data_IF_280837487944
#
_entry.id   IF_280837487944
#
_cell.length_a   1.000
_cell.length_b   1.000
_cell.length_c   1.000
_cell.angle_alpha   90.00
_cell.angle_beta   90.00
_cell.angle_gamma   90.00
#
_symmetry.space_group_name_H-M   'P 1'
#
loop_
_entity.id
_entity.type
_entity.pdbx_description
1 polymer ?
#
# COMPACT_ATOMS: atom_id res chain seq x y z
N UNK A 1 16.47 -2.12 -13.48
CA UNK A 1 14.88 -3.18 -12.87
C UNK A 1 14.78 -2.95 -11.58
N UNK A 2 15.58 -3.69 -10.18
CA UNK A 2 15.78 -3.86 -9.33
C UNK A 2 14.83 -2.32 -8.76
N UNK A 3 15.25 -1.03 -8.56
CA UNK A 3 14.42 -0.20 -8.33
C UNK A 3 12.95 0.00 -8.86
N UNK A 4 12.84 -0.14 -10.06
CA UNK A 4 11.55 0.20 -11.07
C UNK A 4 10.46 0.06 -10.13
N UNK A 5 9.98 -1.18 -9.07
CA UNK A 5 9.25 -0.87 -8.23
C UNK A 5 8.75 -0.01 -6.96
N UNK A 6 10.00 0.51 -6.67
CA UNK A 6 10.14 2.12 -5.91
C UNK A 6 9.63 2.96 -7.10
N UNK A 7 10.55 3.34 -8.15
CA UNK A 7 9.92 4.45 -9.04
C UNK A 7 8.37 4.41 -9.57
N UNK A 8 7.81 3.05 -9.71
CA UNK A 8 6.22 2.74 -10.13
C UNK A 8 5.48 3.38 -8.71
N UNK A 9 5.85 3.06 -7.79
CA UNK A 9 5.22 3.60 -6.26
C UNK A 9 5.19 5.25 -6.26
N UNK A 10 6.27 5.92 -7.14
CA UNK A 10 6.53 7.53 -6.94
C UNK A 10 5.38 8.00 -8.10
N UNK A 11 4.36 7.26 -8.55
CA UNK A 11 3.27 7.84 -9.62
C UNK A 11 2.26 7.44 -8.62
N UNK A 12 2.23 6.97 -7.34
CA UNK A 12 0.88 6.82 -6.85
C UNK A 12 1.31 7.96 -5.79
N UNK A 13 2.02 7.77 -5.00
CA UNK A 13 2.56 8.60 -3.35
C UNK A 13 3.68 9.82 -3.96
N UNK A 14 3.31 10.42 -2.80
CA UNK A 14 4.16 11.58 -2.54
C UNK A 14 5.69 11.20 -2.13
N UNK A 15 7.10 11.62 -3.11
CA UNK A 15 8.19 11.34 -3.01
C UNK A 15 8.97 11.00 -1.70
N UNK A 16 8.70 11.32 -0.82
CA UNK A 16 8.95 11.02 0.71
C UNK A 16 8.25 10.15 1.35
N UNK A 17 7.23 9.72 1.03
CA UNK A 17 6.23 8.21 1.24
C UNK A 17 7.00 6.79 0.22
N UNK A 18 7.24 7.04 -0.93
CA UNK A 18 7.66 6.04 -1.88
C UNK A 18 8.74 6.22 -1.74
N UNK A 19 9.95 7.34 -1.80
CA UNK A 19 11.11 7.18 -1.10
C UNK A 19 11.92 7.07 0.11
N UNK A 20 11.60 7.16 0.96
CA UNK A 20 11.66 6.97 2.36
C UNK A 20 11.00 6.05 3.07
N UNK A 21 9.90 6.37 3.61
CA UNK A 21 9.01 5.91 4.54
C UNK A 21 8.81 4.21 4.31
N UNK A 22 8.06 4.38 2.81
CA UNK A 22 7.74 2.84 2.75
C UNK A 22 8.98 1.73 2.50
N UNK A 23 10.38 1.81 2.01
CA UNK A 23 11.09 1.68 1.89
C UNK A 23 11.81 1.43 3.12
N UNK A 24 11.64 2.01 4.66
CA UNK A 24 11.94 1.65 5.52
C UNK A 24 11.14 0.56 6.67
N UNK A 25 9.66 1.44 6.40
CA UNK A 25 9.02 -0.04 6.41
C UNK A 25 8.46 -1.32 6.39
N UNK A 26 9.24 -1.33 4.85
CA UNK A 26 9.53 -3.32 4.20
C UNK A 26 10.39 -3.58 4.77
N UNK A 27 11.82 -2.61 5.16
CA UNK A 27 12.61 -3.52 5.72
C UNK A 27 12.56 -3.98 7.31
N UNK A 28 11.96 -2.68 7.89
CA UNK A 28 11.58 -3.13 9.28
C UNK A 28 10.56 -4.19 9.50
N UNK A 29 9.57 -4.28 8.27
CA UNK A 29 8.54 -5.78 8.75
C UNK A 29 9.57 -6.50 8.24
N UNK A 30 10.37 -6.76 7.56
CA UNK A 30 10.78 -8.15 7.22
C UNK A 30 11.78 -8.70 8.27
N UNK A 31 12.41 -7.61 9.05
CA UNK A 31 13.26 -7.56 10.74
C UNK A 31 12.34 -7.96 11.51
N UNK A 32 10.90 -7.10 11.58
CA UNK A 32 10.06 -8.06 12.16
C UNK A 32 9.47 -9.15 12.40
N UNK A 33 9.51 -9.88 11.39
CA UNK A 33 9.43 -10.98 10.86
C UNK A 33 9.07 -12.39 11.51
N UNK A 34 10.31 -12.62 12.61
CA UNK A 34 11.02 -13.65 13.48
C UNK A 34 9.64 -13.51 14.42
N UNK A 35 9.74 -12.01 14.77
CA UNK A 35 8.93 -11.63 16.31
C UNK A 35 7.46 -11.87 16.09
N UNK A 36 6.95 -11.24 14.31
CA UNK A 36 5.50 -11.55 14.50
C UNK A 36 5.23 -12.99 14.28
N UNK A 37 5.96 -13.38 14.01
CA UNK A 37 5.60 -15.44 13.77
C UNK A 37 6.44 -16.06 14.63
N UNK A 38 5.59 -16.20 15.47
CA UNK A 38 5.73 -17.47 16.99
C UNK A 38 5.32 -18.69 16.78
N UNK A 39 5.13 -19.02 15.33
CA UNK A 39 4.38 -20.54 15.23
C UNK A 39 6.09 -21.17 15.07
N UNK A 40 6.63 -22.44 16.10
CA UNK A 40 7.97 -22.64 15.57
C UNK A 40 7.90 -24.15 14.55
N UNK A 41 5.72 -24.58 13.93
CA UNK A 41 6.10 -25.57 12.70
C UNK A 41 6.73 -24.61 11.51
N UNK A 42 6.97 -25.90 10.84
CA UNK A 42 7.75 -25.38 9.23
C UNK A 42 8.58 -24.83 9.12
N UNK A 43 9.83 -24.76 10.28
CA UNK A 43 10.83 -24.07 10.16
C UNK A 43 11.85 -25.88 9.63
N UNK A 44 12.83 -25.41 8.99
CA UNK A 44 13.49 -26.49 7.89
C UNK A 44 13.16 -27.18 6.86
N UNK A 45 11.95 -27.04 6.72
CA UNK A 45 11.01 -27.83 5.50
C UNK A 45 9.88 -27.07 5.02
N UNK A 46 9.13 -27.20 4.15
CA UNK A 46 8.44 -26.54 2.94
C UNK A 46 6.56 -26.74 3.56
N UNK A 47 6.18 -26.26 4.35
CA UNK A 47 4.87 -26.24 4.77
C UNK A 47 3.72 -25.18 4.40
N UNK A 48 2.47 -25.49 3.49
CA UNK A 48 1.97 -24.40 3.08
C UNK A 48 0.60 -24.35 4.74
N UNK A 49 0.16 -25.30 4.81
CA UNK A 49 -0.51 -25.80 5.49
C UNK A 49 -0.83 -25.29 7.16
N UNK A 50 0.45 -25.19 7.31
CA UNK A 50 0.70 -24.99 9.05
C UNK A 50 1.05 -23.27 9.08
N UNK A 51 1.51 -22.55 8.31
CA UNK A 51 1.75 -21.28 8.33
C UNK A 51 0.84 -20.13 7.10
N UNK A 52 -0.07 -21.10 6.98
CA UNK A 52 -1.19 -20.10 5.70
C UNK A 52 -0.96 -18.67 5.91
N UNK A 53 -1.04 -17.97 7.03
CA UNK A 53 -1.03 -16.81 7.47
C UNK A 53 0.38 -16.17 6.73
N UNK A 54 1.03 -16.64 7.39
CA UNK A 54 2.92 -15.77 6.99
C UNK A 54 3.10 -15.98 5.65
N UNK A 55 3.05 -17.08 5.31
CA UNK A 55 3.45 -17.28 4.02
C UNK A 55 2.61 -16.41 2.84
N UNK A 56 1.33 -16.82 3.09
CA UNK A 56 0.07 -15.99 2.38
C UNK A 56 0.33 -14.24 2.03
N UNK A 57 0.69 -13.70 3.54
CA UNK A 57 0.90 -12.22 3.35
C UNK A 57 2.41 -12.16 2.78
N UNK A 58 3.12 -12.70 2.93
CA UNK A 58 4.42 -12.94 2.14
C UNK A 58 4.55 -12.95 0.82
N UNK A 59 4.08 -13.59 -0.08
CA UNK A 59 3.54 -14.31 -1.32
C UNK A 59 2.66 -13.19 -1.51
N UNK A 60 1.39 -12.38 -1.63
CA UNK A 60 0.80 -11.42 -1.32
C UNK A 60 1.96 -9.95 -1.74
N UNK A 61 2.56 -9.84 -0.38
CA UNK A 61 3.75 -8.43 -0.79
C UNK A 61 4.78 -8.48 -1.76
N UNK A 62 5.37 -9.93 -1.76
CA UNK A 62 6.18 -10.16 -2.98
C UNK A 62 5.98 -10.18 -4.13
N UNK A 63 5.06 -11.29 -4.34
CA UNK A 63 4.56 -11.44 -5.69
C UNK A 63 3.57 -10.79 -6.43
N UNK A 64 2.23 -10.57 -5.27
CA UNK A 64 1.11 -9.74 -6.05
C UNK A 64 1.43 -7.64 -5.97
N UNK A 65 2.27 -7.58 -4.86
CA UNK A 65 2.44 -6.28 -5.26
C UNK A 65 3.74 -5.89 -5.93
N UNK A 66 4.89 -6.31 -5.07
CA UNK A 66 6.78 -5.90 -5.61
C UNK A 66 6.44 -6.60 -7.14
N UNK A 67 6.40 -7.66 -7.78
CA UNK A 67 6.23 -8.38 -8.89
C UNK A 67 5.29 -7.11 -10.05
N UNK A 68 4.30 -7.32 -9.79
CA UNK A 68 3.18 -6.54 -10.70
C UNK A 68 3.57 -5.04 -10.84
N UNK A 69 4.42 -3.91 -9.77
CA UNK A 69 4.75 -2.86 -9.63
C UNK A 69 5.97 -2.73 -10.90
N UNK A 70 7.38 -3.57 -10.64
CA UNK A 70 8.09 -3.97 -11.68
C UNK A 70 7.54 -4.25 -12.95
N UNK A 71 6.46 -5.36 -13.30
CA UNK A 71 5.96 -5.74 -14.35
C UNK A 71 5.26 -4.36 -14.82
N UNK A 72 4.21 -3.68 -14.64
CA UNK A 72 4.17 -2.27 -14.72
C UNK A 72 4.63 -1.15 -15.19
N UNK A 73 5.64 -0.92 -14.33
CA UNK A 73 7.06 -0.06 -14.42
C UNK A 73 7.89 -0.84 -16.04
N UNK A 74 8.17 -1.59 -16.23
CA UNK A 74 8.59 -2.22 -17.56
C UNK A 74 8.19 -2.45 -18.75
N UNK A 75 7.07 -2.96 -18.41
CA UNK A 75 5.85 -3.29 -19.86
C UNK A 75 4.96 -2.56 -20.25
N UNK A 76 4.51 -1.68 -19.36
CA UNK A 76 3.14 -0.60 -19.12
C UNK A 76 3.72 1.00 -19.45
N UNK A 77 4.89 0.96 -18.70
CA UNK A 77 5.32 2.57 -19.02
C UNK A 77 6.04 2.88 -20.44
N UNK A 78 5.36 4.06 -20.83
CA UNK A 78 5.78 4.41 -22.05
C UNK A 78 6.80 5.44 -21.75
N UNK A 79 6.81 6.70 -22.97
CA UNK A 79 7.13 8.03 -23.06
C UNK A 79 6.35 8.69 -21.85
N UNK A 80 7.57 9.83 -20.82
CA UNK A 80 7.25 10.32 -20.13
C UNK A 80 6.45 9.75 -19.17
N UNK A 81 6.76 8.37 -18.78
CA UNK A 81 6.38 7.62 -17.47
C UNK A 81 4.62 7.38 -17.81
N UNK A 82 3.73 7.56 -18.94
CA UNK A 82 2.60 7.48 -19.42
C UNK A 82 2.39 5.60 -19.35
N UNK A 83 1.02 5.60 -18.82
CA UNK A 83 0.82 4.27 -18.67
C UNK A 83 -0.21 3.89 -20.12
N UNK A 84 0.31 2.43 -20.74
CA UNK A 84 -0.10 1.58 -22.08
C UNK A 84 -0.48 0.53 -21.79
N UNK A 85 -1.51 0.53 -22.19
CA UNK A 85 -2.16 -0.84 -21.72
C UNK A 85 -1.67 -1.68 -23.02
N UNK A 86 -1.63 -3.24 -22.79
CA UNK A 86 -1.10 -4.20 -23.41
C UNK A 86 -1.37 -4.26 -25.09
N UNK A 87 -2.82 -3.61 -25.30
CA UNK A 87 -3.49 -3.43 -26.70
C UNK A 87 -3.78 -1.67 -27.27
N UNK A 88 -2.79 -0.97 -26.72
CA UNK A 88 -2.68 0.10 -26.40
C UNK A 88 -1.14 0.79 -27.61
N UNK A 89 -1.00 1.49 -28.92
CA UNK A 89 -0.40 1.63 -29.98
C UNK A 89 0.73 2.65 -28.65
N UNK A 90 1.94 2.33 -28.87
CA UNK A 90 2.71 3.06 -28.11
C UNK A 90 3.46 4.28 -28.88
N UNK A 91 2.91 5.24 -28.61
CA UNK A 91 2.91 6.42 -29.76
C UNK A 91 4.40 7.03 -28.46
N UNK A 92 5.26 7.27 -29.63
CA UNK A 92 6.72 8.18 -28.91
C UNK A 92 6.02 9.58 -28.07
N UNK A 93 5.54 10.20 -29.36
CA UNK A 93 5.09 11.70 -28.78
C UNK A 93 4.06 11.95 -27.85
N UNK A 94 3.17 10.95 -27.35
CA UNK A 94 2.15 11.50 -26.49
C UNK A 94 2.62 12.33 -24.88
N UNK A 95 2.23 13.28 -25.25
CA UNK A 95 3.06 14.14 -23.75
C UNK A 95 1.39 14.46 -23.19
N UNK A 96 0.42 14.05 -22.64
CA UNK A 96 -0.25 13.84 -21.97
C UNK A 96 0.10 13.82 -20.25
N UNK A 97 -0.17 15.09 -20.10
CA UNK A 97 -0.21 15.46 -18.30
C UNK A 97 -1.43 15.06 -17.67
N UNK A 98 -0.87 13.70 -16.59
CA UNK A 98 -1.50 12.87 -15.91
C UNK A 98 -2.63 14.56 -14.98
N UNK A 99 -3.80 14.11 -15.60
CA UNK A 99 -4.92 15.04 -14.06
C UNK A 99 -4.99 14.50 -13.45
N UNK A 100 -4.40 15.69 -11.77
CA UNK A 100 -4.09 15.17 -10.56
C UNK A 100 -5.84 15.68 -10.17
N UNK A 101 -6.43 14.47 -9.44
CA UNK A 101 -7.90 15.50 -8.35
C UNK A 101 -7.66 14.87 -7.48
N UNK A 102 -7.75 15.73 -6.53
CA UNK A 102 -7.78 15.09 -4.72
C UNK A 102 -9.23 14.61 -4.60
N UNK A 103 -9.11 13.51 -3.79
CA UNK A 103 -10.49 13.27 -3.01
C UNK A 103 -11.46 13.78 -3.03
N UNK A 104 -11.09 15.02 -2.00
CA UNK A 104 -11.60 16.14 -1.42
C UNK A 104 -12.51 16.74 -2.82
N UNK A 105 -12.10 16.98 -3.67
CA UNK A 105 -12.64 17.81 -4.72
C UNK A 105 -14.02 16.88 -5.86
N UNK A 106 -13.79 15.18 -5.91
CA UNK A 106 -14.72 14.38 -5.88
C UNK A 106 -16.34 14.46 -5.02
N UNK A 107 -15.82 14.75 -3.88
CA UNK A 107 -16.81 15.36 -2.73
C UNK A 107 -17.84 16.97 -2.63
N UNK A 108 -17.33 17.64 -3.99
CA UNK A 108 -17.41 19.09 -3.94
C UNK A 108 -16.54 19.93 -2.79
N UNK A 109 -15.97 19.71 -1.89
CA UNK A 109 -15.35 19.84 -1.00
C UNK A 109 -14.31 20.82 -1.59
N UNK A 110 -14.29 22.25 -1.92
CA UNK A 110 -13.38 23.20 -1.79
C UNK A 110 -12.92 24.48 -1.04
N UNK A 111 -12.87 23.72 0.40
CA UNK A 111 -12.31 24.53 1.85
C UNK A 111 -10.84 23.72 1.99
N UNK A 112 -10.43 24.56 1.66
CA UNK A 112 -8.63 23.97 2.40
C UNK A 112 -9.18 23.26 3.77
N UNK A 113 -9.72 23.90 4.82
CA UNK A 113 -9.92 23.31 6.13
C UNK A 113 -10.42 22.03 6.22
N UNK A 114 -11.89 22.17 4.84
CA UNK A 114 -12.59 21.08 4.85
C UNK A 114 -11.90 19.69 4.12
N UNK A 115 -10.63 20.07 3.39
CA UNK A 115 -9.87 18.73 2.44
C UNK A 115 -9.59 18.65 3.62
N UNK A 116 -8.63 19.47 4.63
CA UNK A 116 -7.62 18.45 5.99
C UNK A 116 -8.49 18.31 6.97
N UNK A 117 -9.52 18.09 6.89
CA UNK A 117 -10.43 16.95 7.84
C UNK A 117 -10.89 15.64 7.36
N UNK A 118 -11.82 16.27 6.09
CA UNK A 118 -12.05 14.90 5.22
C UNK A 118 -10.77 14.26 5.20
N UNK A 119 -9.81 14.58 4.81
CA UNK A 119 -8.74 13.67 4.10
C UNK A 119 -7.46 13.11 5.72
N UNK A 120 -8.18 13.35 6.71
CA UNK A 120 -7.18 13.13 7.76
C UNK A 120 -8.69 11.90 9.05
N UNK A 121 -9.83 12.67 8.41
CA UNK A 121 -11.10 11.10 8.73
C UNK A 121 -11.21 9.99 7.74
N UNK A 122 -10.33 10.16 6.92
CA UNK A 122 -10.52 8.73 5.65
C UNK A 122 -9.52 8.29 5.80
N UNK A 123 -8.03 8.68 6.04
CA UNK A 123 -6.68 7.80 6.84
C UNK A 123 -7.08 7.56 7.94
N UNK A 124 -7.60 8.39 9.16
CA UNK A 124 -8.20 7.74 10.52
C UNK A 124 -9.34 6.50 10.28
N UNK A 125 -10.38 6.60 9.51
CA UNK A 125 -11.52 5.47 9.76
C UNK A 125 -10.46 4.29 8.63
N UNK A 126 -9.64 4.46 8.04
CA UNK A 126 -8.66 3.57 7.32
C UNK A 126 -8.30 2.81 8.48
N UNK A 127 -6.97 3.48 9.34
CA UNK A 127 -6.33 2.61 9.84
C UNK A 127 -6.92 2.12 11.53
N UNK A 128 -8.34 2.94 11.38
CA UNK A 128 -9.28 2.24 12.36
C UNK A 128 -9.91 0.88 12.35
N UNK A 129 -9.73 0.76 11.19
CA UNK A 129 -9.94 -0.99 10.45
C UNK A 129 -9.60 -1.86 11.42
N UNK A 130 -8.12 -1.66 11.92
CA UNK A 130 -7.23 -2.73 12.70
C UNK A 130 -7.51 -2.90 13.69
N UNK A 131 -8.21 -1.71 14.49
CA UNK A 131 -8.73 -1.71 16.13
C UNK A 131 -10.17 -2.07 15.95
N UNK A 132 -10.79 -2.46 15.05
CA UNK A 132 -12.36 -2.56 14.80
C UNK A 132 -12.01 -4.20 14.65
N UNK A 133 -10.77 -4.44 14.13
CA UNK A 133 -10.59 -6.37 13.78
C UNK A 133 -10.70 -6.73 15.08
N UNK A 134 -9.67 -5.87 15.91
CA UNK A 134 -9.01 -6.34 17.34
C UNK A 134 -9.94 -6.67 17.72
N UNK A 135 -10.75 -5.52 18.28
CA UNK A 135 -12.35 -5.92 19.32
C UNK A 135 -13.32 -7.30 18.67
N UNK A 136 -13.35 -6.88 17.26
CA UNK A 136 -14.35 -7.97 16.88
C UNK A 136 -14.11 -9.27 17.43
N UNK A 137 -12.28 -9.88 16.94
CA UNK A 137 -11.91 -10.87 16.75
C UNK A 137 -10.83 -11.28 18.43
N UNK A 138 -10.83 -10.50 19.31
CA UNK A 138 -10.32 -10.02 20.76
C UNK A 138 -9.90 -12.35 21.18
N UNK A 139 -11.03 -12.60 20.93
CA UNK A 139 -11.82 -14.07 21.57
C UNK A 139 -9.99 -15.11 20.52
N UNK A 140 -9.98 -14.50 19.14
CA UNK A 140 -9.39 -15.92 18.58
C UNK A 140 -8.24 -16.21 19.54
N UNK A 141 -7.87 -17.70 19.17
CA UNK A 141 -6.50 -18.02 19.31
C UNK A 141 -5.45 -17.73 19.03
N UNK A 142 -4.95 -16.63 17.56
CA UNK A 142 -4.58 -15.87 17.24
C UNK A 142 -4.21 -14.88 17.68
N UNK A 143 -4.89 -14.02 17.89
CA UNK A 143 -5.13 -12.89 18.59
C UNK A 143 -4.60 -12.87 19.96
N UNK A 144 -5.19 -13.50 20.92
CA UNK A 144 -3.97 -13.89 22.25
C UNK A 144 -2.96 -14.45 22.10
N UNK A 145 -2.36 -15.31 20.91
CA UNK A 145 -0.78 -15.39 21.01
C UNK A 145 -0.12 -14.63 20.69
N UNK A 146 -0.25 -13.56 19.56
CA UNK A 146 0.25 -12.35 19.41
C UNK A 146 0.37 -11.33 20.20
N UNK A 147 -0.41 -11.28 21.26
CA UNK A 147 -0.69 -10.14 22.31
C UNK A 147 -0.47 -8.65 22.01
N UNK A 148 -1.51 -7.74 22.40
CA UNK A 148 -1.41 -6.40 22.29
C UNK A 148 -0.52 -5.64 21.24
N UNK A 149 0.50 -5.56 21.45
CA UNK A 149 1.90 -4.60 20.84
C UNK A 149 1.89 -5.28 19.53
N UNK A 150 2.45 -6.54 19.55
CA UNK A 150 2.63 -7.63 18.37
C UNK A 150 1.66 -7.54 17.04
N UNK A 151 0.32 -7.59 17.87
CA UNK A 151 -1.08 -7.09 16.88
C UNK A 151 -1.18 -5.79 16.15
N UNK A 152 -0.61 -4.37 16.90
CA UNK A 152 -1.15 -3.46 16.64
C UNK A 152 0.07 -3.16 15.35
N UNK A 153 1.57 -3.89 15.59
CA UNK A 153 2.51 -3.78 14.62
C UNK A 153 2.17 -4.42 13.20
N UNK A 154 1.56 -5.32 13.76
CA UNK A 154 1.32 -6.48 12.62
C UNK A 154 -0.13 -6.09 11.80
N UNK A 155 -0.95 -5.32 12.28
CA UNK A 155 -1.94 -4.67 11.75
C UNK A 155 -1.83 -3.43 10.99
N UNK A 156 -1.23 -2.55 11.59
CA UNK A 156 -0.44 -1.09 10.88
C UNK A 156 0.47 -1.39 9.93
N UNK A 157 1.28 -2.40 9.97
CA UNK A 157 2.16 -3.05 8.46
C UNK A 157 1.38 -3.51 7.29
N UNK A 158 0.60 -4.46 7.85
CA UNK A 158 -0.59 -4.81 6.99
C UNK A 158 -1.71 -3.98 6.31
N UNK A 159 -1.80 -2.70 6.96
CA UNK A 159 -2.90 -1.88 6.62
C UNK A 159 -2.05 -1.03 5.84
N UNK A 160 -1.13 -0.79 6.13
CA UNK A 160 0.36 0.15 4.92
C UNK A 160 -0.01 -0.27 3.92
N UNK A 161 0.55 -1.96 4.15
CA UNK A 161 0.67 -2.92 2.81
C UNK A 161 -0.60 -3.01 1.77
N UNK A 162 -1.48 -3.14 2.06
CA UNK A 162 -2.87 -2.88 2.02
C UNK A 162 -3.35 -1.01 1.22
N UNK A 163 -2.64 -0.55 1.37
CA UNK A 163 -2.71 1.09 1.11
C UNK A 163 -2.80 0.90 -0.31
N UNK A 164 -1.09 0.15 -0.60
CA UNK A 164 -0.78 0.55 -2.04
C UNK A 164 -1.90 0.07 -2.98
N UNK A 165 -2.02 -1.31 -2.90
CA UNK A 165 -2.64 -1.91 -4.24
C UNK A 165 -4.50 -0.98 -4.53
N UNK A 166 -4.51 -0.36 -3.16
CA UNK A 166 -5.88 0.48 -3.04
C UNK A 166 -5.58 1.99 -3.82
N UNK A 167 -4.21 2.52 -3.33
CA UNK A 167 -4.08 3.48 -3.68
C UNK A 167 -3.63 2.88 -5.07
N UNK A 168 -3.11 2.30 -5.93
CA UNK A 168 -3.10 2.21 -7.50
C UNK A 168 -4.71 1.76 -8.28
N UNK A 169 -5.36 1.37 -7.51
CA UNK A 169 -6.98 1.06 -8.08
C UNK A 169 -7.43 2.72 -7.95
N UNK A 170 -7.65 3.36 -7.15
CA UNK A 170 -7.90 4.76 -7.11
C UNK A 170 -7.20 5.28 -7.97
N UNK A 171 -6.03 5.33 -8.25
CA UNK A 171 -5.47 5.75 -9.17
C UNK A 171 -5.45 5.95 -10.57
N UNK A 172 -5.80 4.48 -10.82
CA UNK A 172 -6.03 3.64 -12.34
C UNK A 172 -7.18 4.32 -12.93
N UNK A 173 -8.48 4.03 -11.63
CA UNK A 173 -10.10 4.52 -11.86
C UNK A 173 -10.92 5.44 -12.06
N UNK A 174 -10.00 6.08 -10.77
CA UNK A 174 -10.34 7.91 -10.93
C UNK A 174 -9.36 8.88 -10.45
N UNK A 175 -8.36 8.31 -11.41
CA UNK A 175 -7.10 9.50 -11.01
C UNK A 175 -6.76 10.12 -9.94
N UNK A 176 -7.28 9.91 -8.76
CA UNK A 176 -7.40 10.33 -7.64
C UNK A 176 -6.00 10.47 -7.12
N UNK A 177 -4.75 11.50 -6.96
CA UNK A 177 -4.05 11.65 -6.55
C UNK A 177 -3.74 11.48 -5.10
N UNK A 178 -4.19 12.50 -4.55
CA UNK A 178 -4.36 12.74 -2.78
C UNK A 178 -5.59 12.67 -1.98
N UNK A 179 -5.51 11.82 -1.16
CA UNK A 179 -6.35 11.49 0.07
C UNK A 179 -6.57 12.43 1.40
N UNK A 180 -5.31 12.86 1.39
CA UNK A 180 -4.89 13.79 2.39
C UNK A 180 -4.12 14.56 1.86
N UNK A 181 -4.75 16.06 1.76
CA UNK A 181 -3.71 17.37 1.75
C UNK A 181 -3.96 18.02 2.87
N UNK A 182 -2.57 17.98 3.01
CA UNK A 182 -2.24 19.25 3.85
C UNK A 182 -0.65 20.66 3.22
N UNK A 183 -0.78 21.68 4.05
CA UNK A 183 0.09 22.42 3.51
C UNK A 183 1.84 22.06 3.63
N UNK A 184 2.04 20.85 4.05
CA UNK A 184 3.47 20.69 4.28
C UNK A 184 3.59 19.31 3.75
N UNK A 185 2.29 18.34 3.67
CA UNK A 185 2.05 17.12 3.15
C UNK A 185 1.71 16.57 2.40
N UNK A 186 1.65 15.79 1.38
CA UNK A 186 0.27 14.88 0.81
C UNK A 186 0.17 13.52 0.81
N UNK A 187 -0.88 12.60 1.49
CA UNK A 187 -0.95 10.86 1.23
C UNK A 187 -1.92 10.50 0.27
#
# INVERSE_FOLDING_TARGET
WYFLGLQEMLVYFDPWLAGVVFPSLIILGLMAIPYLDRNPKGNGYYTWQERKFAIGTFMFGFYVLWITLIFVGTFLRGPGWNFFMPWEHWDPHKVVAMTNVDLHQYFGIHSSVGAFFFGGFVITAYYSLGVIYYFWKRKSEFIKTLGTARYAILAFLLLTMMGLPIKMILRWTFNIKYIWVTPWFNV
#
